data_IF_157048661598
#
_entry.id   IF_157048661598
#
_cell.length_a   1.000
_cell.length_b   1.000
_cell.length_c   1.000
_cell.angle_alpha   90.00
_cell.angle_beta   90.00
_cell.angle_gamma   90.00
#
_symmetry.space_group_name_H-M   'P 1'
#
loop_
_entity.id
_entity.type
_entity.pdbx_description
1 polymer ?
#
# COMPACT_ATOMS: atom_id res chain seq x y z
N UNK A 1 -21.22 -1.74 -13.91
CA UNK A 1 -20.64 -1.98 -12.51
C UNK A 1 -19.38 -1.19 -12.34
N UNK A 2 -18.94 -0.36 -11.45
CA UNK A 2 -17.78 0.55 -11.23
C UNK A 2 -16.64 -0.49 -11.80
N UNK A 3 -15.56 -0.04 -12.34
CA UNK A 3 -14.71 -1.03 -12.52
C UNK A 3 -13.76 -1.50 -11.41
N UNK A 4 -13.44 -2.85 -11.40
CA UNK A 4 -12.70 -3.26 -10.34
C UNK A 4 -11.59 -2.32 -9.69
N UNK A 5 -10.82 -2.05 -8.84
CA UNK A 5 -9.91 -0.95 -8.78
C UNK A 5 -8.24 -2.11 -9.04
N UNK A 6 -7.57 -1.49 -9.95
CA UNK A 6 -6.38 -2.74 -10.66
C UNK A 6 -5.34 -3.00 -9.20
N UNK A 7 -5.44 -2.29 -8.02
CA UNK A 7 -5.02 -2.66 -7.17
C UNK A 7 -5.45 -2.93 -5.89
N UNK A 8 -6.86 -3.19 -5.80
CA UNK A 8 -7.54 -3.62 -4.99
C UNK A 8 -7.41 -4.77 -4.03
N UNK A 9 -6.35 -5.67 -5.09
CA UNK A 9 -6.25 -7.02 -4.62
C UNK A 9 -5.04 -6.46 -3.66
N UNK A 10 -4.08 -5.82 -4.07
CA UNK A 10 -2.86 -5.62 -2.93
C UNK A 10 -3.26 -4.92 -2.01
N UNK A 11 -3.98 -3.82 -1.82
CA UNK A 11 -4.55 -2.99 -0.57
C UNK A 11 -5.66 -3.90 0.23
N UNK A 12 -6.06 -4.82 -0.06
CA UNK A 12 -6.60 -5.49 0.76
C UNK A 12 -5.72 -6.69 1.67
N UNK A 13 -4.65 -7.26 0.68
CA UNK A 13 -3.96 -7.63 1.12
C UNK A 13 -2.74 -6.94 2.21
N UNK A 14 -2.63 -5.84 2.47
CA UNK A 14 -2.01 -4.76 3.20
C UNK A 14 -2.74 -5.12 4.54
N UNK A 15 -3.91 -4.60 4.03
CA UNK A 15 -5.47 -4.89 5.36
C UNK A 15 -5.23 -6.12 6.37
N UNK A 16 -4.96 -7.43 5.45
CA UNK A 16 -4.75 -8.49 6.37
C UNK A 16 -3.62 -8.61 6.86
N UNK A 17 -2.54 -8.59 6.21
CA UNK A 17 -1.55 -8.57 6.87
C UNK A 17 -1.03 -7.54 7.95
N UNK A 18 -1.76 -6.47 8.07
CA UNK A 18 -1.50 -6.09 9.43
C UNK A 18 -2.34 -5.90 10.22
N UNK A 19 -4.07 -6.77 9.94
CA UNK A 19 -4.66 -7.37 11.51
C UNK A 19 -3.96 -8.06 11.92
N UNK A 20 -3.25 -9.40 10.59
CA UNK A 20 -2.58 -10.13 11.94
C UNK A 20 -1.28 -9.89 12.72
N UNK A 21 -0.77 -8.90 12.22
CA UNK A 21 0.95 -8.73 12.22
C UNK A 21 0.00 -7.65 13.46
N UNK A 22 -0.60 -6.79 14.61
CA UNK A 22 -1.20 -6.37 15.01
C UNK A 22 -0.24 -4.55 14.72
N UNK A 23 -0.52 -4.69 13.40
CA UNK A 23 -0.37 -3.09 12.53
C UNK A 23 1.30 -2.98 12.58
N UNK A 24 2.33 -4.22 12.58
CA UNK A 24 3.21 -3.50 12.92
C UNK A 24 3.92 -3.73 11.04
N UNK A 25 4.00 -2.66 10.32
CA UNK A 25 4.51 -2.56 8.95
C UNK A 25 5.70 -3.05 8.84
N UNK A 26 6.50 -3.35 9.36
CA UNK A 26 7.82 -3.76 9.06
C UNK A 26 7.76 -5.20 8.87
N UNK A 27 6.24 -5.92 9.06
CA UNK A 27 6.30 -7.18 8.74
C UNK A 27 5.28 -7.44 7.69
N UNK A 28 5.23 -6.45 7.00
CA UNK A 28 3.95 -6.61 5.89
C UNK A 28 4.80 -5.51 4.85
N UNK A 29 6.03 -5.57 4.41
CA UNK A 29 7.02 -4.72 3.38
C UNK A 29 6.76 -5.43 2.41
N UNK A 30 7.01 -6.87 2.27
CA UNK A 30 6.30 -7.50 1.12
C UNK A 30 5.63 -6.59 0.09
N UNK A 31 4.37 -6.85 1.01
CA UNK A 31 2.44 -7.12 0.56
C UNK A 31 2.65 -5.23 -0.09
N UNK A 32 3.62 -4.30 1.22
CA UNK A 32 3.04 -2.84 0.88
C UNK A 32 4.02 -2.59 -0.56
N UNK A 33 5.36 -3.54 -0.79
CA UNK A 33 6.34 -3.65 -1.74
C UNK A 33 5.45 -3.85 -3.28
N UNK A 34 4.48 -5.00 -3.29
CA UNK A 34 3.82 -5.27 -4.25
C UNK A 34 2.87 -4.10 -4.08
N UNK A 35 2.32 -3.20 -3.16
CA UNK A 35 0.83 -2.38 -3.37
C UNK A 35 1.81 -1.07 -4.28
N UNK A 36 3.12 -0.87 -4.05
CA UNK A 36 4.39 0.30 -4.21
C UNK A 36 4.55 -0.10 -6.19
N UNK A 37 4.47 -1.29 -6.48
CA UNK A 37 4.78 -1.63 -8.28
C UNK A 37 2.97 -1.80 -8.62
N UNK A 38 2.34 -2.05 -8.00
CA UNK A 38 0.86 -2.00 -8.48
C UNK A 38 0.67 -0.22 -9.03
N UNK A 39 0.74 0.77 -7.91
CA UNK A 39 0.76 1.79 -8.03
C UNK A 39 1.72 2.78 -9.30
N UNK A 40 2.85 2.03 -9.32
CA UNK A 40 3.76 2.38 -10.57
C UNK A 40 3.04 2.17 -11.80
N UNK A 41 2.64 1.01 -11.81
CA UNK A 41 2.01 1.35 -13.41
C UNK A 41 0.10 2.07 -13.10
N UNK A 42 -0.77 1.79 -12.25
CA UNK A 42 -1.76 2.03 -12.26
C UNK A 42 -2.42 3.15 -11.06
N UNK A 43 -1.44 4.11 -10.85
CA UNK A 43 -1.34 5.48 -10.39
C UNK A 43 -2.30 6.23 -10.71
N UNK A 44 -2.81 6.34 -11.60
CA UNK A 44 -4.01 6.87 -12.72
C UNK A 44 -5.26 6.85 -12.69
N UNK A 45 -5.42 5.53 -12.03
CA UNK A 45 -6.78 4.85 -12.56
C UNK A 45 -6.72 3.57 -10.93
N UNK A 46 -5.84 4.04 -10.12
CA UNK A 46 -6.32 3.20 -8.86
C UNK A 46 -6.49 4.28 -7.82
N UNK A 47 -7.76 4.59 -6.95
CA UNK A 47 -8.25 4.89 -5.89
C UNK A 47 -7.03 4.53 -4.98
N UNK A 48 -6.71 3.14 -4.60
CA UNK A 48 -6.53 2.90 -3.74
C UNK A 48 -5.00 2.90 -3.43
N UNK A 49 -4.06 3.66 -4.57
CA UNK A 49 -2.98 4.11 -4.82
C UNK A 49 -2.35 5.68 -4.02
N UNK A 50 -3.52 6.28 -3.64
CA UNK A 50 -3.47 7.63 -3.73
C UNK A 50 -2.84 7.75 -2.37
N UNK A 51 -2.65 6.83 -1.41
CA UNK A 51 -1.62 7.07 -0.21
C UNK A 51 -0.42 6.64 -0.68
N UNK A 52 -0.11 6.40 -1.78
CA UNK A 52 1.33 5.44 -2.09
C UNK A 52 1.91 6.67 -2.86
N UNK A 53 1.21 7.53 -3.59
CA UNK A 53 1.93 8.38 -4.56
C UNK A 53 3.06 9.06 -3.85
N UNK A 54 3.01 9.38 -2.47
CA UNK A 54 4.28 10.42 -1.93
C UNK A 54 5.13 9.69 -1.03
N UNK A 55 4.73 8.05 -0.67
CA UNK A 55 5.84 7.60 -0.03
C UNK A 55 7.09 6.97 -0.35
N UNK A 56 8.27 7.63 -0.15
CA UNK A 56 9.85 7.96 -0.41
C UNK A 56 9.66 6.25 0.77
N UNK A 57 10.18 5.75 0.47
CA UNK A 57 10.91 4.55 1.98
C UNK A 57 11.39 5.32 3.37
N UNK A 58 10.28 4.66 3.91
CA UNK A 58 11.23 5.83 5.20
C UNK A 58 12.49 6.26 5.96
N UNK A 59 12.81 7.03 5.15
CA UNK A 59 13.90 8.07 5.92
C UNK A 59 12.87 7.88 7.47
N UNK A 60 14.02 7.56 8.64
CA UNK A 60 13.11 8.10 9.71
C UNK A 60 13.15 9.58 10.27
N UNK A 61 12.05 10.15 10.21
CA UNK A 61 11.97 10.93 11.38
C UNK A 61 11.10 10.90 12.25
N UNK A 62 12.12 11.01 13.47
CA UNK A 62 11.57 11.24 14.78
C UNK A 62 10.31 12.09 15.40
N UNK A 63 9.61 12.09 15.99
CA UNK A 63 9.38 12.99 17.57
C UNK A 63 9.28 14.54 17.29
N UNK A 64 8.79 15.18 16.94
CA UNK A 64 8.57 16.49 18.04
C UNK A 64 7.56 17.24 17.49
#
# INVERSE_FOLDING_TARGET
>A
MPQKDPCQKQACAIQKCLQANKYVESLCEDVIAEMRRCCQVHAGNSICCSGFKDSKPAESKSSE
#
